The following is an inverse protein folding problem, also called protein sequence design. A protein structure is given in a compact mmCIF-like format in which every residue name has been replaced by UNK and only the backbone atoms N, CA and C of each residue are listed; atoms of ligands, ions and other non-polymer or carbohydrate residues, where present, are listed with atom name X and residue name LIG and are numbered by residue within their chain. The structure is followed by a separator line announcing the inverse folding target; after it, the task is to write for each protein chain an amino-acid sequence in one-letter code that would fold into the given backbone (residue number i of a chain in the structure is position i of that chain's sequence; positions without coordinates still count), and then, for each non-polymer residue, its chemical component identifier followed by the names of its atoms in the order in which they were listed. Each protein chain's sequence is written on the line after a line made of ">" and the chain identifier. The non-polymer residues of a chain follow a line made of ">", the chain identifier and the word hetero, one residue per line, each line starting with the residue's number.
data_IF_382152356280
#
_entry.id   IF_382152356280
#
_cell.length_a   1.000
_cell.length_b   1.000
_cell.length_c   1.000
_cell.angle_alpha   90.00
_cell.angle_beta   90.00
_cell.angle_gamma   90.00
#
_symmetry.space_group_name_H-M   'P 1'
#
loop_
_entity.id
_entity.type
_entity.pdbx_description
1 polymer ?
#
# COMPACT_ATOMS: atom_id res chain seq x y z
N UNK A 1 31.93 15.56 47.21
CA UNK A 1 32.22 14.90 46.09
C UNK A 1 31.20 14.14 45.27
N UNK A 2 30.61 15.41 44.28
CA UNK A 2 29.77 15.17 43.44
C UNK A 2 29.81 13.90 42.79
N UNK A 3 29.45 12.72 42.41
CA UNK A 3 29.06 11.37 41.60
C UNK A 3 28.20 11.87 40.64
N UNK A 4 28.28 12.67 39.40
CA UNK A 4 27.16 12.43 38.09
C UNK A 4 27.17 11.10 37.60
N UNK A 5 26.14 10.88 37.53
CA UNK A 5 25.70 9.61 36.87
C UNK A 5 25.01 9.79 35.43
N UNK A 6 25.89 9.54 34.39
CA UNK A 6 25.19 9.90 33.45
C UNK A 6 24.88 8.42 32.64
N UNK A 7 23.34 8.50 32.34
CA UNK A 7 22.80 7.73 31.97
C UNK A 7 22.85 7.87 30.83
N UNK A 8 23.50 6.95 29.87
CA UNK A 8 23.32 6.95 28.35
C UNK A 8 22.44 5.84 28.27
N UNK A 9 20.92 6.77 27.92
CA UNK A 9 19.89 5.95 26.92
C UNK A 9 20.47 5.44 25.95
N UNK A 10 20.90 4.49 25.55
CA UNK A 10 21.24 3.83 24.43
C UNK A 10 19.94 3.10 23.86
N UNK A 11 19.30 4.08 22.62
CA UNK A 11 17.99 3.83 22.18
C UNK A 11 18.24 2.41 21.14
N UNK A 12 17.80 1.51 21.55
CA UNK A 12 18.12 0.34 20.50
C UNK A 12 17.46 0.69 19.41
N UNK A 13 18.15 0.25 18.27
CA UNK A 13 17.55 0.91 16.69
C UNK A 13 16.16 -0.01 16.94
N UNK A 14 15.07 -0.08 16.59
CA UNK A 14 13.78 -0.80 16.39
C UNK A 14 14.55 -1.66 15.13
N UNK A 15 14.27 -2.92 15.41
CA UNK A 15 14.77 -3.66 14.07
C UNK A 15 13.66 -3.94 13.98
N UNK A 16 13.28 -3.42 12.23
CA UNK A 16 12.51 -3.85 11.91
C UNK A 16 12.28 -5.12 11.27
N UNK A 17 10.96 -5.52 11.30
CA UNK A 17 11.08 -7.06 11.13
C UNK A 17 10.81 -7.40 9.68
N UNK A 18 11.46 -7.73 8.90
CA UNK A 18 11.07 -8.45 7.68
C UNK A 18 9.61 -9.63 7.49
N UNK A 19 8.66 -9.17 6.27
CA UNK A 19 7.51 -10.37 6.39
C UNK A 19 7.60 -11.28 5.83
N UNK A 20 8.55 -11.32 5.01
CA UNK A 20 9.43 -12.59 4.17
C UNK A 20 8.80 -13.87 4.45
N UNK A 21 7.90 -14.94 3.71
CA UNK A 21 7.49 -15.98 4.01
C UNK A 21 6.37 -15.97 4.96
N UNK A 22 5.54 -14.76 5.59
CA UNK A 22 4.65 -14.71 5.95
C UNK A 22 3.30 -15.07 5.50
N UNK A 23 2.39 -16.48 6.18
CA UNK A 23 1.23 -16.61 5.22
C UNK A 23 0.10 -16.55 6.08
N UNK A 24 0.62 -16.39 7.76
CA UNK A 24 -0.98 -16.32 8.36
C UNK A 24 -1.66 -14.99 8.22
N UNK A 25 -2.19 -14.93 7.90
CA UNK A 25 -3.32 -13.40 7.92
C UNK A 25 -3.48 -13.14 9.29
N UNK A 26 -3.80 -14.25 9.94
CA UNK A 26 -4.15 -12.95 10.99
C UNK A 26 -2.78 -12.34 12.48
N UNK A 27 -1.95 -13.21 11.83
CA UNK A 27 -0.96 -12.54 12.20
C UNK A 27 -0.29 -11.45 11.09
N UNK A 28 -0.59 -11.50 10.32
CA UNK A 28 -0.37 -10.12 9.14
C UNK A 28 -1.14 -9.16 9.52
N UNK A 29 -2.41 -9.24 9.55
CA UNK A 29 -3.38 -8.47 9.88
C UNK A 29 -3.38 -7.76 11.62
N UNK A 30 -2.82 -8.64 12.35
CA UNK A 30 -2.16 -7.99 13.71
C UNK A 30 -1.51 -7.20 13.68
N UNK A 31 -0.31 -7.32 13.00
CA UNK A 31 1.02 -6.47 13.04
C UNK A 31 0.62 -5.62 12.18
N UNK A 32 0.45 -5.51 11.03
CA UNK A 32 0.10 -4.52 10.33
C UNK A 32 -1.33 -3.15 10.88
N UNK A 33 -2.30 -3.71 11.64
CA UNK A 33 -3.72 -2.99 12.29
C UNK A 33 -2.49 -1.51 12.43
N UNK A 34 -2.94 -0.45 12.34
CA UNK A 34 -3.05 0.94 12.77
C UNK A 34 -3.25 2.13 11.64
N UNK A 35 -2.73 3.01 12.16
CA UNK A 35 -2.50 4.47 10.97
C UNK A 35 -1.62 4.66 10.40
N UNK A 36 -1.80 4.61 9.15
CA UNK A 36 -0.31 4.49 8.41
C UNK A 36 -0.40 6.14 7.46
N UNK A 37 0.89 6.85 7.28
CA UNK A 37 0.63 8.04 6.65
C UNK A 37 1.23 7.08 5.05
N UNK A 38 -0.01 8.05 3.84
CA UNK A 38 -0.26 7.78 2.78
C UNK A 38 0.27 8.72 1.76
N UNK A 39 1.14 8.66 0.83
CA UNK A 39 0.91 9.93 -0.13
C UNK A 39 0.72 8.86 -1.49
N UNK A 40 0.19 8.83 -2.45
CA UNK A 40 0.16 8.07 -3.61
C UNK A 40 0.35 9.19 -4.72
N UNK A 41 1.09 8.82 -5.84
CA UNK A 41 1.49 8.83 -7.00
C UNK A 41 0.44 8.07 -7.97
N UNK A 42 0.00 8.99 -9.11
CA UNK A 42 -1.54 8.47 -9.70
C UNK A 42 -1.35 8.49 -11.58
N UNK A 43 -1.28 7.66 -11.66
CA UNK A 43 -1.14 7.59 -13.16
C UNK A 43 -2.49 7.08 -14.04
N UNK A 44 -3.28 8.57 -14.35
CA UNK A 44 -4.60 8.37 -15.46
C UNK A 44 -3.96 8.19 -17.03
N UNK A 45 -4.56 7.02 -17.11
CA UNK A 45 -4.84 6.99 -18.88
C UNK A 45 -6.10 6.75 -19.45
N UNK A 46 -5.80 7.41 -20.78
CA UNK A 46 -7.17 6.66 -21.79
C UNK A 46 -6.88 7.17 -22.67
N UNK A 47 -7.69 7.10 -23.81
CA UNK A 47 -7.11 7.10 -25.48
C UNK A 47 -6.88 8.34 -25.80
N UNK A 48 -6.79 9.65 -24.95
CA UNK A 48 -6.72 10.82 -25.39
C UNK A 48 -6.32 11.74 -24.05
N UNK A 49 -6.25 10.53 -23.38
CA UNK A 49 -5.52 11.25 -21.63
C UNK A 49 -4.18 10.76 -21.26
N UNK A 50 -3.31 11.55 -20.93
CA UNK A 50 -2.12 10.29 -19.81
C UNK A 50 -2.12 11.63 -18.78
N UNK A 51 -2.19 11.77 -17.60
CA UNK A 51 -2.19 12.48 -16.48
C UNK A 51 -1.17 11.65 -15.58
N UNK A 52 -0.30 12.46 -15.44
CA UNK A 52 0.26 11.79 -13.66
C UNK A 52 -0.21 13.15 -12.53
N UNK A 53 -0.17 12.70 -11.33
CA UNK A 53 -0.20 13.39 -10.14
C UNK A 53 0.04 12.60 -8.82
N UNK A 54 0.30 13.37 -7.93
CA UNK A 54 0.36 13.47 -6.54
C UNK A 54 -0.63 13.45 -5.88
N UNK A 55 -1.06 12.61 -4.86
CA UNK A 55 -2.05 13.53 -3.92
C UNK A 55 -1.60 14.32 -2.52
N UNK A 56 -2.66 14.66 -2.10
CA UNK A 56 -1.58 15.44 -0.76
C UNK A 56 -2.05 13.98 0.47
N UNK A 57 -1.17 14.11 1.25
CA UNK A 57 -0.73 13.18 2.17
C UNK A 57 -2.16 12.91 3.21
N UNK A 58 -2.40 11.77 3.07
CA UNK A 58 -3.39 11.77 4.05
C UNK A 58 -3.43 10.09 5.10
N UNK A 59 -4.00 10.15 6.21
CA UNK A 59 -3.95 8.96 6.81
C UNK A 59 -5.01 7.50 6.48
N UNK A 60 -4.78 7.17 6.63
CA UNK A 60 -5.18 5.49 6.18
C UNK A 60 -5.05 4.43 7.44
N UNK A 61 -6.50 3.92 7.39
CA UNK A 61 -5.96 2.89 8.39
C UNK A 61 -6.14 1.31 8.04
N UNK A 62 -5.28 0.80 8.26
CA UNK A 62 -5.38 -0.68 8.88
C UNK A 62 -5.98 -1.55 10.03
N UNK A 63 -7.10 -2.36 9.93
CA UNK A 63 -7.45 -3.02 10.70
C UNK A 63 -7.19 -4.01 10.93
N UNK A 64 -7.42 -4.35 12.54
CA UNK A 64 -6.59 -5.87 12.69
C UNK A 64 -7.84 -7.35 12.52
N UNK A 65 -8.97 -6.51 11.69
CA UNK A 65 -9.74 -7.47 11.05
C UNK A 65 -9.60 -7.66 9.31
N UNK A 66 -8.39 -7.42 9.33
CA UNK A 66 -7.97 -7.03 7.98
C UNK A 66 -8.61 -6.31 6.86
N UNK A 67 -9.20 -4.89 7.66
CA UNK A 67 -9.69 -4.12 6.16
C UNK A 67 -9.37 -2.92 6.35
N UNK A 68 -9.14 -2.32 4.89
CA UNK A 68 -8.36 -0.99 4.62
C UNK A 68 -9.77 0.05 4.49
N UNK A 69 -9.20 1.20 5.33
CA UNK A 69 -10.10 2.22 5.47
C UNK A 69 -9.22 3.74 5.20
N UNK A 70 -10.03 4.10 3.68
CA UNK A 70 -9.41 5.48 3.18
C UNK A 70 -10.18 6.45 2.98
N UNK A 71 -10.33 7.62 2.91
CA UNK A 71 -11.27 8.85 2.44
C UNK A 71 -12.13 8.16 1.26
N UNK A 72 -11.09 7.92 0.14
CA UNK A 72 -11.41 7.55 -1.20
C UNK A 72 -12.20 6.27 -1.05
N UNK A 73 -11.99 4.92 -0.84
CA UNK A 73 -12.94 3.96 -0.14
C UNK A 73 -13.84 4.21 0.14
N UNK A 74 -14.13 5.20 1.61
CA UNK A 74 -15.45 5.40 2.33
C UNK A 74 -16.67 6.23 1.13
N UNK A 75 -16.06 6.80 0.58
CA UNK A 75 -16.72 7.62 -0.69
C UNK A 75 -16.75 6.64 -1.71
N UNK A 76 -16.41 6.00 -2.56
CA UNK A 76 -17.22 4.94 -3.06
C UNK A 76 -18.04 4.12 -2.74
N UNK A 77 -17.67 2.98 -1.74
CA UNK A 77 -18.32 1.97 -1.10
C UNK A 77 -19.19 1.79 0.64
N UNK A 78 -18.78 3.05 1.14
CA UNK A 78 -19.41 3.80 2.70
C UNK A 78 -18.95 2.83 3.58
N UNK A 79 -17.76 1.84 3.26
CA UNK A 79 -17.58 1.08 4.24
C UNK A 79 -16.27 0.44 4.37
N UNK A 80 -15.39 -0.15 5.36
CA UNK A 80 -14.05 -0.40 4.62
C UNK A 80 -13.80 -1.51 3.94
N UNK A 81 -12.51 -1.31 3.31
CA UNK A 81 -12.46 -2.81 1.72
C UNK A 81 -12.18 -3.81 2.68
N UNK A 82 -12.19 -5.13 2.88
CA UNK A 82 -11.80 -5.89 3.50
C UNK A 82 -10.85 -6.63 1.86
N UNK A 83 -9.73 -6.85 2.74
CA UNK A 83 -8.48 -7.62 2.43
C UNK A 83 -8.42 -8.90 3.24
N UNK A 84 -7.64 -9.51 1.50
CA UNK A 84 -7.75 -11.26 1.58
C UNK A 84 -6.17 -11.16 1.73
N UNK A 85 -5.47 -12.25 1.60
CA UNK A 85 -3.99 -13.24 1.26
C UNK A 85 -4.47 -13.63 -0.20
N UNK A 86 -3.67 -12.87 -1.29
CA UNK A 86 -3.67 -13.32 -2.31
C UNK A 86 -3.08 -14.85 -2.60
N UNK A 87 -3.82 -15.58 -3.30
CA UNK A 87 -2.94 -16.45 -3.35
C UNK A 87 -2.70 -17.12 -4.71
N UNK A 88 -3.21 -16.30 -5.74
CA UNK A 88 -2.98 -16.46 -7.27
C UNK A 88 -2.06 -15.24 -7.56
N UNK A 89 -1.23 -15.30 -8.88
CA UNK A 89 -0.93 -13.99 -9.73
C UNK A 89 0.22 -13.10 -8.39
N UNK A 90 0.64 -13.26 -7.68
CA UNK A 90 1.10 -12.04 -6.44
C UNK A 90 2.31 -11.56 -7.85
N UNK A 91 2.12 -10.09 -7.50
CA UNK A 91 3.03 -9.63 -8.10
C UNK A 91 4.55 -10.11 -7.53
N UNK A 92 5.20 -9.99 -8.91
CA UNK A 92 6.86 -10.65 -9.03
C UNK A 92 7.39 -9.30 -8.88
N UNK A 93 9.09 -9.26 -8.80
CA UNK A 93 9.93 -8.14 -8.89
C UNK A 93 9.83 -6.84 -10.28
N UNK A 94 9.31 -7.91 -11.38
CA UNK A 94 9.62 -7.19 -12.69
C UNK A 94 7.75 -6.33 -12.69
N UNK A 95 7.01 -7.19 -12.25
CA UNK A 95 5.45 -6.36 -12.24
C UNK A 95 5.96 -5.24 -11.02
N UNK A 96 6.07 -4.80 -10.02
CA UNK A 96 6.06 -4.20 -9.62
C UNK A 96 7.31 -3.15 -9.97
N UNK A 97 8.06 -3.13 -10.70
CA UNK A 97 9.41 -2.20 -11.03
C UNK A 97 8.43 -1.32 -12.74
N UNK A 98 7.71 -2.38 -13.14
CA UNK A 98 6.32 -1.69 -14.34
C UNK A 98 5.78 -0.71 -13.41
N UNK A 99 4.82 -0.98 -12.10
CA UNK A 99 4.20 -0.11 -11.38
C UNK A 99 5.03 0.92 -11.41
N UNK A 100 6.16 1.01 -10.37
CA UNK A 100 6.85 2.13 -10.03
C UNK A 100 7.54 2.79 -11.05
N UNK A 101 7.54 2.44 -12.50
CA UNK A 101 8.08 3.28 -13.43
C UNK A 101 6.88 4.43 -14.13
N UNK A 102 5.26 3.24 -13.83
CA UNK A 102 4.24 3.84 -14.59
C UNK A 102 3.64 5.28 -13.60
N UNK A 103 4.39 4.90 -12.22
CA UNK A 103 3.73 6.08 -11.58
C UNK A 103 5.00 7.19 -10.89
N UNK A 104 6.12 6.90 -12.00
CA UNK A 104 7.34 7.92 -11.77
C UNK A 104 7.80 7.97 -10.29
N UNK A 105 8.22 6.67 -9.79
CA UNK A 105 8.50 6.39 -8.70
C UNK A 105 9.42 5.60 -7.88
N UNK A 106 10.59 5.00 -8.96
CA UNK A 106 11.35 4.34 -8.65
C UNK A 106 12.18 4.56 -7.23
N UNK A 107 11.91 5.69 -7.00
CA UNK A 107 12.45 5.84 -5.61
C UNK A 107 12.36 5.03 -4.47
N UNK A 108 10.76 4.45 -4.90
CA UNK A 108 10.33 3.64 -3.54
C UNK A 108 10.77 1.91 -3.63
N UNK A 109 11.78 1.39 -4.88
CA UNK A 109 12.31 0.29 -4.73
C UNK A 109 13.47 0.93 -4.05
N UNK A 110 14.51 1.72 -3.92
CA UNK A 110 15.53 2.50 -3.16
C UNK A 110 15.72 1.82 -1.68
N UNK A 111 13.88 2.02 -1.47
CA UNK A 111 14.00 1.67 -0.17
C UNK A 111 13.24 0.61 0.48
N UNK A 112 12.63 0.08 -0.27
CA UNK A 112 12.37 -1.39 0.01
C UNK A 112 13.06 -2.55 -0.58
N UNK A 113 14.70 -2.12 -1.02
CA UNK A 113 15.72 -3.23 -1.91
C UNK A 113 15.96 -3.64 -0.25
N UNK A 114 15.83 -3.35 0.79
CA UNK A 114 16.94 -3.69 2.03
C UNK A 114 16.11 -5.57 2.31
N UNK A 115 14.96 -5.72 2.10
CA UNK A 115 14.39 -6.57 1.90
C UNK A 115 14.86 -7.78 1.41
N UNK A 116 14.91 -9.31 2.13
CA UNK A 116 15.60 -10.30 1.98
C UNK A 116 15.42 -11.33 0.61
N UNK A 117 14.18 -10.72 0.45
CA UNK A 117 13.41 -11.94 -0.74
C UNK A 117 12.40 -10.84 -1.56
N UNK A 118 12.16 -11.29 -2.71
CA UNK A 118 11.62 -10.28 -3.69
C UNK A 118 10.11 -10.43 -3.30
N UNK A 119 8.88 -9.79 -3.78
CA UNK A 119 7.79 -9.18 -3.63
C UNK A 119 6.94 -10.88 -4.27
N UNK A 120 7.27 -11.62 -4.33
CA UNK A 120 6.83 -13.03 -4.91
C UNK A 120 6.83 -13.88 -3.61
N UNK A 121 7.47 -13.49 -2.67
CA UNK A 121 7.80 -13.90 -1.49
C UNK A 121 7.41 -13.18 -0.28
N UNK A 122 6.76 -12.28 -0.45
CA UNK A 122 6.47 -11.13 0.25
C UNK A 122 4.62 -11.49 0.37
N UNK A 123 4.20 -11.17 1.31
CA UNK A 123 2.52 -11.43 1.61
C UNK A 123 1.77 -10.42 0.82
N UNK A 124 1.01 -10.79 -0.15
CA UNK A 124 0.17 -9.49 -0.55
C UNK A 124 -1.16 -9.72 -0.29
N UNK A 125 -1.77 -8.41 -0.12
CA UNK A 125 -2.99 -8.21 0.56
C UNK A 125 -4.12 -7.28 -0.72
N UNK A 126 -4.74 -8.15 -0.74
CA UNK A 126 -6.09 -7.62 -2.15
C UNK A 126 -7.14 -7.07 -1.69
N UNK A 127 -8.05 -6.21 -1.86
CA UNK A 127 -9.36 -5.59 -1.73
C UNK A 127 -9.66 -4.99 -3.01
N UNK A 128 -11.38 -5.93 -3.21
CA UNK A 128 -11.30 -5.78 -4.75
C UNK A 128 -12.26 -3.86 -4.62
N UNK A 129 -12.38 -3.11 -5.25
CA UNK A 129 -13.43 -2.50 -5.42
C UNK A 129 -15.00 -3.13 -6.83
N UNK A 130 -15.76 -3.28 -6.04
CA UNK A 130 -17.10 -3.47 -6.99
C UNK A 130 -17.11 -2.53 -7.91
N UNK A 131 -17.73 -2.87 -8.71
CA UNK A 131 -18.57 -1.95 -10.15
C UNK A 131 -20.22 -2.01 -9.28
N UNK A 132 -20.23 0.00 -9.41
CA UNK A 132 -21.01 0.29 -8.58
C UNK A 132 -22.27 0.98 -9.80
N UNK A 133 -23.85 1.11 -9.49
CA UNK A 133 -24.27 1.99 -10.81
C UNK A 133 -23.85 3.10 -10.87
N UNK A 134 -23.89 3.96 -12.23
CA UNK A 134 -23.62 4.92 -12.63
C UNK A 134 -22.38 5.03 -13.04
N UNK A 135 -21.58 6.07 -12.98
CA UNK A 135 -19.91 6.29 -12.82
C UNK A 135 -19.26 5.23 -11.82
N UNK A 136 -18.86 4.68 -12.34
CA UNK A 136 -18.40 2.95 -11.89
C UNK A 136 -16.78 3.24 -11.84
N UNK A 137 -16.16 2.97 -10.31
CA UNK A 137 -14.68 3.18 -10.03
C UNK A 137 -14.60 1.23 -9.38
N UNK A 138 -14.38 0.76 -10.75
CA UNK A 138 -13.27 -0.67 -9.77
C UNK A 138 -12.32 -1.55 -10.21
N UNK A 139 -11.85 -2.14 -9.57
CA UNK A 139 -10.38 -2.86 -9.75
C UNK A 139 -9.89 -3.19 -8.28
N UNK A 140 -8.34 -3.03 -8.32
CA UNK A 140 -7.74 -3.78 -7.27
C UNK A 140 -7.24 -3.21 -6.25
N UNK A 141 -7.20 -2.80 -4.75
CA UNK A 141 -5.64 -2.76 -3.96
C UNK A 141 -5.16 -3.10 -3.64
N UNK A 142 -3.84 -3.61 -3.95
CA UNK A 142 -2.92 -5.01 -3.00
C UNK A 142 -2.10 -3.73 -2.19
N UNK A 143 -2.00 -4.68 -1.43
CA UNK A 143 -0.72 -4.11 -0.23
C UNK A 143 0.45 -5.26 -0.59
N UNK A 144 1.64 -4.73 -0.64
CA UNK A 144 2.83 -5.84 -0.24
C UNK A 144 3.83 -5.18 0.77
N UNK A 145 3.65 -6.04 2.21
CA UNK A 145 4.13 -5.54 3.24
C UNK A 145 5.47 -6.16 2.83
N UNK A 146 6.17 -5.03 2.68
CA UNK A 146 7.89 -5.40 3.26
C UNK A 146 8.28 -5.79 4.42
N UNK A 147 7.92 -4.97 5.21
CA UNK A 147 8.35 -4.47 6.66
C UNK A 147 7.09 -4.71 7.25
N UNK A 148 6.87 -4.58 8.55
CA UNK A 148 6.34 -4.03 9.86
C UNK A 148 6.38 -2.52 9.77
N UNK A 149 7.38 -2.08 8.81
CA UNK A 149 6.83 -0.65 9.34
C UNK A 149 6.86 -0.06 7.71
N UNK A 150 6.99 -0.53 5.98
CA UNK A 150 6.60 -0.52 5.19
C UNK A 150 5.86 -1.04 4.80
N UNK A 151 5.20 -0.69 3.57
CA UNK A 151 4.12 -1.42 2.58
C UNK A 151 4.33 -0.73 1.15
N UNK A 152 4.29 -1.15 0.62
CA UNK A 152 4.26 -0.46 -0.49
C UNK A 152 2.52 -1.01 -1.26
N UNK A 153 1.35 -0.21 -1.49
CA UNK A 153 0.27 -0.07 -1.91
C UNK A 153 -0.14 -0.03 -3.46
N UNK A 154 -0.39 -0.49 -4.29
CA UNK A 154 -0.35 -0.86 -5.39
C UNK A 154 -1.86 -0.78 -5.74
N UNK A 155 -2.36 0.10 -6.44
CA UNK A 155 -3.51 0.18 -7.00
C UNK A 155 -4.36 0.26 -8.48
N UNK A 156 -5.18 0.01 -8.79
CA UNK A 156 -5.22 -0.19 -10.29
C UNK A 156 -6.77 -0.63 -10.39
N UNK A 157 -7.14 1.07 -10.98
CA UNK A 157 -8.71 1.08 -11.41
C UNK A 157 -9.11 1.51 -12.68
N UNK A 158 -10.66 0.99 -12.72
CA UNK A 158 -11.43 1.39 -13.84
C UNK A 158 -12.00 2.33 -13.74
N UNK A 159 -12.45 3.90 -14.37
CA UNK A 159 -13.17 4.38 -13.99
C UNK A 159 -14.00 4.48 -15.25
N UNK A 160 -15.05 4.30 -15.56
CA UNK A 160 -15.98 3.95 -16.38
C UNK A 160 -17.40 5.49 -16.15
N UNK A 161 -17.44 6.12 -17.42
CA UNK A 161 -19.13 6.81 -17.73
C UNK A 161 -19.29 6.57 -18.97
N UNK A 162 -20.43 7.08 -19.32
CA UNK A 162 -21.41 7.23 -20.35
C UNK A 162 -20.73 6.99 -21.41
N UNK A 163 -19.44 7.72 -21.60
CA UNK A 163 -18.45 7.86 -23.30
C UNK A 163 -16.79 7.75 -22.69
N UNK A 164 -16.74 7.59 -21.62
CA UNK A 164 -15.04 7.39 -21.46
C UNK A 164 -14.98 6.67 -20.23
N UNK A 165 -13.91 5.58 -20.55
CA UNK A 165 -12.72 4.70 -19.74
C UNK A 165 -11.90 5.56 -19.70
N UNK A 166 -11.26 5.49 -18.00
CA UNK A 166 -10.12 5.58 -17.94
C UNK A 166 -9.50 4.96 -16.66
N UNK A 167 -8.48 4.38 -17.10
CA UNK A 167 -7.63 3.55 -16.02
C UNK A 167 -6.48 4.11 -14.91
N UNK A 168 -6.68 3.70 -13.81
CA UNK A 168 -6.05 4.81 -12.96
C UNK A 168 -5.16 3.85 -12.55
N UNK A 169 -3.52 3.62 -12.56
CA UNK A 169 -2.83 2.95 -12.12
C UNK A 169 -2.40 4.00 -10.69
N UNK A 170 -1.86 3.67 -9.32
CA UNK A 170 -1.27 4.01 -8.52
C UNK A 170 -0.53 3.41 -7.37
N UNK A 171 0.69 3.67 -6.93
CA UNK A 171 1.55 3.79 -5.79
C UNK A 171 1.69 4.18 -4.98
N UNK A 172 2.13 3.81 -3.61
CA UNK A 172 2.14 4.63 -2.47
C UNK A 172 3.21 3.91 -1.32
N UNK A 173 4.26 4.95 -0.59
CA UNK A 173 4.85 3.99 0.08
C UNK A 173 3.65 4.62 1.83
N UNK A 174 3.23 3.72 2.30
CA UNK A 174 2.51 2.91 3.69
C UNK A 174 4.25 3.06 4.89
N UNK A 175 4.15 4.48 5.50
CA UNK A 175 4.77 4.48 6.48
C UNK A 175 3.84 4.71 7.86
N UNK A 176 4.25 3.97 9.36
CA UNK A 176 3.45 4.88 10.10
C UNK A 176 3.37 6.35 11.03
N UNK A 177 1.97 6.08 10.81
CA UNK A 177 2.04 7.53 11.48
C UNK A 177 2.11 7.75 12.62
N UNK A 178 2.35 9.27 12.78
CA UNK A 178 3.29 9.93 14.03
C UNK A 178 2.43 10.09 15.51
#
# INVERSE_FOLDING_TARGET
>A
MRILILACLCASPAVTDSLCGETDAARLNAVLAGEWDREAHIQLESETLSILRQTAPEIVTLGADGTLQTAFIDDQIGSSLPLMLAHDTPYDVDAVDDMLDTTETPEFADILSDTPCGPEDLPQLQGMLPETEGMSVAGTITLIPYFDDRILEITELELKSEGALIFMTATALLTPAR
#
